data_IF_535313997811
#
_entry.id   IF_535313997811
#
_cell.length_a   1.000
_cell.length_b   1.000
_cell.length_c   1.000
_cell.angle_alpha   90.00
_cell.angle_beta   90.00
_cell.angle_gamma   90.00
#
_symmetry.space_group_name_H-M   'P 1'
#
loop_
_entity.id
_entity.type
_entity.pdbx_description
1 polymer ?
#
# COMPACT_ATOMS: atom_id res chain seq x y z
N UNK A 1 -24.64 -22.33 -44.81
CA UNK A 1 -24.56 -22.05 -43.55
C UNK A 1 -23.29 -21.92 -42.90
N UNK A 2 -22.54 -20.75 -42.46
CA UNK A 2 -21.65 -21.13 -41.40
C UNK A 2 -22.14 -20.88 -39.72
N UNK A 3 -21.94 -21.82 -38.76
CA UNK A 3 -22.89 -21.94 -37.19
C UNK A 3 -22.56 -20.02 -36.94
N UNK A 4 -23.27 -19.43 -36.30
CA UNK A 4 -23.38 -18.09 -35.99
C UNK A 4 -22.18 -18.43 -34.41
N UNK A 5 -21.45 -17.94 -34.26
CA UNK A 5 -20.75 -17.30 -33.30
C UNK A 5 -21.26 -16.94 -32.10
N UNK A 6 -21.37 -17.77 -30.92
CA UNK A 6 -21.71 -17.82 -29.69
C UNK A 6 -21.35 -16.11 -28.97
N UNK A 7 -22.08 -15.03 -28.58
CA UNK A 7 -21.52 -14.30 -27.97
C UNK A 7 -20.96 -14.66 -26.90
N UNK A 8 -19.62 -14.77 -26.84
CA UNK A 8 -19.36 -14.48 -25.17
C UNK A 8 -20.26 -13.66 -24.35
N UNK A 9 -20.79 -13.51 -23.39
CA UNK A 9 -21.22 -13.17 -21.72
C UNK A 9 -19.96 -12.59 -21.58
N UNK A 10 -20.01 -11.02 -22.04
CA UNK A 10 -18.80 -10.28 -21.11
C UNK A 10 -19.46 -10.37 -19.58
N UNK A 11 -18.03 -10.43 -18.68
CA UNK A 11 -18.22 -10.82 -17.56
C UNK A 11 -18.62 -9.63 -16.71
N UNK A 12 -19.23 -9.51 -15.81
CA UNK A 12 -19.68 -8.30 -15.09
C UNK A 12 -18.23 -7.23 -15.17
N UNK A 13 -18.45 -6.09 -15.46
CA UNK A 13 -17.82 -5.40 -15.37
C UNK A 13 -17.32 -5.06 -14.10
N UNK A 14 -15.70 -5.14 -13.61
CA UNK A 14 -15.55 -5.21 -12.16
C UNK A 14 -15.70 -3.58 -11.36
N UNK A 15 -15.86 -3.51 -10.46
CA UNK A 15 -16.06 -2.89 -9.76
C UNK A 15 -14.89 -1.64 -9.52
N UNK A 16 -14.82 -0.30 -9.78
CA UNK A 16 -13.98 0.86 -9.77
C UNK A 16 -13.32 0.48 -8.69
N UNK A 17 -11.65 0.76 -7.85
CA UNK A 17 -11.04 0.49 -6.64
C UNK A 17 -10.59 2.04 -6.10
N UNK A 18 -11.05 1.98 -4.63
CA UNK A 18 -10.55 3.37 -4.69
C UNK A 18 -9.26 3.80 -4.28
N UNK A 19 -8.58 4.81 -4.48
CA UNK A 19 -7.27 5.47 -4.45
C UNK A 19 -6.86 5.58 -6.12
N UNK A 20 -6.10 6.04 -6.34
CA UNK A 20 -5.26 6.68 -7.49
C UNK A 20 -4.78 5.66 -8.51
N UNK A 21 -5.29 5.57 -9.72
CA UNK A 21 -4.76 4.94 -10.79
C UNK A 21 -3.36 5.26 -11.04
N UNK A 22 -2.26 4.43 -10.84
CA UNK A 22 -0.80 5.30 -10.60
C UNK A 22 -0.38 3.12 -10.63
N UNK A 23 0.95 3.24 -10.91
CA UNK A 23 1.94 2.20 -10.68
C UNK A 23 3.16 2.65 -9.70
N UNK A 24 3.35 4.05 -9.22
CA UNK A 24 3.89 4.53 -8.79
C UNK A 24 3.00 4.82 -7.27
N UNK A 25 2.61 4.15 -6.33
CA UNK A 25 1.91 3.97 -5.33
C UNK A 25 2.66 3.80 -3.92
N UNK A 26 2.47 4.68 -2.80
CA UNK A 26 3.19 4.95 -1.72
C UNK A 26 2.82 4.70 -0.37
N UNK A 27 3.04 3.80 0.59
CA UNK A 27 2.91 3.77 1.56
C UNK A 27 3.66 4.57 2.94
N UNK A 28 2.61 5.74 3.75
CA UNK A 28 3.13 6.11 4.82
C UNK A 28 3.12 5.04 6.45
N UNK A 29 4.22 5.47 6.77
CA UNK A 29 4.11 4.91 8.19
C UNK A 29 3.58 6.27 9.33
N UNK A 30 2.54 5.95 9.93
CA UNK A 30 2.20 6.44 10.91
C UNK A 30 2.17 6.17 12.52
N UNK A 31 2.20 6.69 13.64
CA UNK A 31 2.19 6.58 14.79
C UNK A 31 1.86 7.66 15.76
N UNK A 32 0.96 7.28 16.64
CA UNK A 32 0.93 8.27 17.73
C UNK A 32 2.08 8.60 18.68
N UNK A 33 2.44 10.06 18.23
CA UNK A 33 3.71 10.50 18.99
C UNK A 33 3.83 10.40 20.42
N UNK A 34 4.83 10.17 20.99
CA UNK A 34 5.66 9.48 21.92
C UNK A 34 6.47 10.29 22.54
N UNK A 35 6.40 11.30 23.48
CA UNK A 35 6.87 12.46 24.36
C UNK A 35 8.30 11.57 25.15
N UNK A 36 9.21 11.98 25.26
CA UNK A 36 10.63 11.52 25.70
C UNK A 36 11.10 12.42 26.41
N UNK A 37 11.98 12.31 27.71
CA UNK A 37 13.12 12.92 28.70
C UNK A 37 14.23 13.23 27.91
N UNK A 38 14.46 14.64 27.65
CA UNK A 38 15.33 15.03 26.85
C UNK A 38 16.69 14.35 27.12
N UNK A 39 17.07 13.61 28.71
CA UNK A 39 18.44 12.87 28.58
C UNK A 39 18.84 11.23 28.09
N UNK A 40 17.53 11.00 27.52
CA UNK A 40 17.91 9.37 27.26
C UNK A 40 17.69 9.14 25.92
N UNK A 41 17.66 9.99 24.84
CA UNK A 41 18.54 9.39 23.40
C UNK A 41 16.88 8.94 22.58
N UNK A 42 16.06 9.32 22.57
CA UNK A 42 14.48 8.53 22.57
C UNK A 42 14.15 9.04 21.04
N UNK A 43 14.17 9.17 19.81
CA UNK A 43 13.94 9.12 19.00
C UNK A 43 14.32 7.94 18.19
N UNK A 44 14.81 6.94 18.61
CA UNK A 44 15.16 5.78 18.45
C UNK A 44 13.62 5.27 18.07
N UNK A 45 12.53 5.19 18.65
CA UNK A 45 11.76 4.66 18.65
C UNK A 45 10.37 4.98 17.53
N UNK A 46 10.03 5.92 17.49
CA UNK A 46 9.23 6.96 16.41
C UNK A 46 9.87 6.09 15.00
N UNK A 47 11.31 6.37 15.11
CA UNK A 47 11.80 6.10 13.90
C UNK A 47 12.36 4.72 13.27
N UNK A 48 11.88 4.00 14.96
CA UNK A 48 12.73 2.10 14.56
C UNK A 48 12.02 1.34 13.99
N UNK A 49 10.33 1.39 13.59
CA UNK A 49 10.20 0.74 12.13
C UNK A 49 10.21 1.15 10.86
N UNK A 50 10.47 2.13 10.83
CA UNK A 50 10.88 2.89 9.51
C UNK A 50 12.55 2.76 9.19
N UNK A 51 13.39 2.99 9.97
CA UNK A 51 14.59 2.04 10.16
C UNK A 51 14.67 0.50 9.72
N UNK A 52 14.02 -0.14 10.58
CA UNK A 52 14.17 -1.50 10.45
C UNK A 52 13.20 -1.75 8.91
N UNK A 53 12.33 -1.70 8.55
CA UNK A 53 11.51 -2.18 7.61
C UNK A 53 13.04 -1.56 6.19
N UNK A 54 13.28 -0.54 6.41
CA UNK A 54 14.36 0.31 4.77
C UNK A 54 15.44 -0.05 5.11
N UNK A 55 16.15 -0.78 6.11
CA UNK A 55 17.69 -1.09 6.44
C UNK A 55 18.53 0.24 6.52
N UNK A 56 17.63 1.00 6.68
CA UNK A 56 18.37 2.75 6.73
C UNK A 56 19.02 3.10 7.90
N UNK A 57 20.09 3.51 8.08
CA UNK A 57 20.56 4.10 9.55
C UNK A 57 19.88 5.81 9.68
N UNK A 58 18.87 5.83 9.66
CA UNK A 58 18.49 7.46 10.05
C UNK A 58 18.91 8.00 11.45
N UNK A 59 20.07 9.47 11.20
CA UNK A 59 20.12 9.71 13.09
C UNK A 59 18.85 10.15 13.39
N UNK A 60 18.71 9.98 14.66
CA UNK A 60 17.72 10.19 15.62
C UNK A 60 18.71 11.19 16.35
N UNK A 61 17.92 12.31 15.93
CA UNK A 61 18.25 14.04 16.75
C UNK A 61 17.05 13.78 17.70
N UNK A 62 17.37 14.45 18.63
CA UNK A 62 17.12 14.66 20.63
C UNK A 62 15.27 15.91 20.15
N UNK A 63 15.01 16.03 19.19
CA UNK A 63 13.89 16.95 19.19
C UNK A 63 12.43 16.92 18.91
N UNK A 64 11.19 16.68 19.99
CA UNK A 64 10.11 16.99 18.94
C UNK A 64 10.09 17.43 17.67
N UNK A 65 9.13 16.50 16.78
CA UNK A 65 8.69 17.45 15.38
C UNK A 65 10.20 17.34 14.69
N UNK A 66 11.33 16.18 14.64
CA UNK A 66 12.21 16.14 14.05
C UNK A 66 12.05 15.58 12.47
N UNK A 67 11.00 15.12 11.91
CA UNK A 67 11.01 14.85 10.46
C UNK A 67 10.10 15.90 9.78
N UNK A 68 10.56 17.21 9.66
CA UNK A 68 9.97 18.68 8.78
C UNK A 68 9.89 17.74 7.31
N UNK A 69 10.70 17.33 6.80
CA UNK A 69 10.27 15.95 5.09
C UNK A 69 10.41 14.93 5.61
N UNK A 70 9.20 13.95 4.99
CA UNK A 70 9.33 12.53 5.28
C UNK A 70 10.55 12.14 4.87
N UNK A 71 11.15 11.21 5.15
CA UNK A 71 12.57 10.11 4.61
C UNK A 71 11.72 9.15 3.95
N UNK A 72 12.62 8.98 3.03
CA UNK A 72 11.80 7.82 1.67
C UNK A 72 12.77 6.79 1.45
N UNK A 73 12.19 5.65 1.47
CA UNK A 73 12.73 4.26 1.24
C UNK A 73 12.15 4.17 0.18
N UNK A 74 12.90 3.06 -0.59
CA UNK A 74 12.22 1.44 -1.53
C UNK A 74 12.70 0.47 -0.86
N UNK A 75 11.69 -0.25 -0.27
CA UNK A 75 11.96 -1.91 0.30
C UNK A 75 11.57 -2.86 -1.37
N UNK A 76 12.69 -4.20 -1.58
CA UNK A 76 12.20 -4.88 -1.98
C UNK A 76 10.96 -5.66 -1.81
N UNK A 77 10.24 -6.21 -2.83
CA UNK A 77 9.26 -7.31 -2.22
C UNK A 77 9.52 -8.97 -2.14
N UNK A 78 9.68 -9.32 -0.99
CA UNK A 78 10.07 -10.91 -1.47
C UNK A 78 9.64 -11.85 -1.84
N UNK A 79 9.94 -12.31 -3.12
CA UNK A 79 8.76 -13.21 -4.01
C UNK A 79 9.94 -14.33 -4.31
N UNK A 80 9.09 -15.57 -3.96
CA UNK A 80 10.06 -17.01 -4.23
C UNK A 80 9.92 -17.30 -6.00
N UNK A 81 8.35 -16.54 -6.52
CA UNK A 81 8.25 -16.83 -8.10
C UNK A 81 9.69 -16.10 -8.84
N UNK A 82 10.16 -14.65 -8.12
CA UNK A 82 10.73 -14.06 -8.99
C UNK A 82 12.74 -14.91 -8.79
N UNK A 83 12.59 -15.34 -7.27
CA UNK A 83 13.87 -15.95 -7.08
C UNK A 83 14.01 -16.99 -8.13
N UNK A 84 13.00 -17.88 -8.10
CA UNK A 84 12.61 -19.08 -9.34
C UNK A 84 13.11 -18.34 -10.37
N UNK A 85 12.35 -17.45 -11.17
CA UNK A 85 12.58 -17.33 -12.45
C UNK A 85 14.02 -17.16 -12.74
N UNK A 86 14.93 -16.30 -11.34
CA UNK A 86 16.27 -15.97 -11.81
C UNK A 86 17.22 -17.28 -11.70
N UNK A 87 16.60 -18.57 -11.00
CA UNK A 87 17.25 -19.82 -11.09
C UNK A 87 17.41 -20.34 -12.12
N UNK A 88 15.88 -20.05 -13.01
CA UNK A 88 15.67 -20.92 -14.62
C UNK A 88 16.25 -20.18 -15.30
N UNK A 89 16.05 -18.87 -15.58
CA UNK A 89 16.76 -18.04 -16.69
C UNK A 89 18.23 -17.64 -16.88
N UNK A 90 19.17 -17.38 -15.41
CA UNK A 90 20.34 -16.99 -15.04
C UNK A 90 20.97 -15.78 -15.77
N UNK A 91 19.65 -14.47 -16.01
CA UNK A 91 19.95 -13.29 -16.40
C UNK A 91 20.76 -12.58 -16.34
N UNK A 92 21.39 -11.74 -16.94
CA UNK A 92 22.34 -10.99 -16.40
C UNK A 92 22.04 -9.13 -15.59
N UNK A 93 20.83 -9.12 -15.43
CA UNK A 93 19.96 -8.50 -14.71
C UNK A 93 18.59 -8.89 -13.98
N UNK A 94 18.65 -9.05 -12.73
CA UNK A 94 17.54 -9.16 -11.73
C UNK A 94 17.04 -7.34 -11.31
N UNK A 95 15.70 -7.49 -11.31
CA UNK A 95 14.85 -6.00 -10.96
C UNK A 95 13.95 -6.72 -10.59
N UNK A 96 13.79 -6.63 -9.14
CA UNK A 96 12.39 -7.07 -8.16
C UNK A 96 11.56 -6.05 -7.94
N UNK A 97 10.37 -6.58 -8.04
CA UNK A 97 9.44 -5.30 -7.47
C UNK A 97 9.73 -4.52 -6.23
N UNK A 98 9.24 -3.40 -6.02
CA UNK A 98 9.59 -2.58 -4.46
C UNK A 98 8.43 -1.43 -4.07
N UNK A 99 8.44 -1.97 -2.64
CA UNK A 99 7.53 -0.70 -1.83
C UNK A 99 7.82 0.65 -1.58
N UNK A 100 7.20 1.50 -1.88
CA UNK A 100 7.87 2.70 -1.57
C UNK A 100 7.44 2.83 -0.40
N UNK A 101 8.01 3.53 0.55
CA UNK A 101 7.22 3.72 2.25
C UNK A 101 8.16 5.40 2.71
N UNK A 102 7.51 6.13 3.01
CA UNK A 102 7.37 7.51 3.56
C UNK A 102 7.39 7.47 5.14
N UNK A 103 8.19 7.95 5.67
CA UNK A 103 8.66 8.19 7.10
C UNK A 103 7.33 9.28 8.05
N UNK A 104 6.40 9.40 8.15
CA UNK A 104 5.24 10.72 8.39
C UNK A 104 5.51 10.44 9.97
N UNK A 105 5.90 11.82 10.47
CA UNK A 105 6.06 12.23 11.43
C UNK A 105 4.98 11.92 12.97
N UNK A 106 4.62 11.73 13.85
CA UNK A 106 3.91 11.03 14.77
C UNK A 106 2.77 11.90 14.72
N UNK A 107 1.35 12.08 15.11
CA UNK A 107 0.65 12.97 15.14
C UNK A 107 0.09 13.16 16.79
N UNK A 108 -0.65 14.47 16.66
CA UNK A 108 -0.46 14.84 18.02
C UNK A 108 -2.79 15.45 18.08
N UNK A 109 -3.16 15.26 19.03
CA UNK A 109 -4.57 15.48 19.34
C UNK A 109 -4.23 17.41 18.81
N UNK A 110 -5.49 17.61 17.81
CA UNK A 110 -5.87 18.65 17.48
C UNK A 110 -5.12 19.03 16.46
N UNK A 111 -4.13 17.87 15.57
CA UNK A 111 -3.48 17.89 14.71
C UNK A 111 -4.31 18.53 13.26
N UNK A 112 -5.44 18.46 13.48
CA UNK A 112 -6.67 19.12 12.41
C UNK A 112 -6.20 20.75 12.47
N UNK A 113 -6.86 21.16 13.49
CA UNK A 113 -6.83 22.57 13.90
C UNK A 113 -5.09 23.13 13.74
N UNK A 114 -4.43 22.51 13.54
CA UNK A 114 -3.16 22.94 13.21
C UNK A 114 -2.19 23.05 14.59
N UNK A 115 -2.30 22.04 15.64
CA UNK A 115 -1.51 21.73 16.54
C UNK A 115 -0.23 21.45 16.26
N UNK A 116 1.21 21.74 16.93
CA UNK A 116 2.01 21.33 16.29
C UNK A 116 2.47 21.41 14.78
N UNK A 117 3.33 20.02 14.57
CA UNK A 117 2.99 19.86 12.71
C UNK A 117 2.21 19.36 12.38
N UNK A 118 0.93 19.57 12.92
CA UNK A 118 -0.68 18.92 12.01
C UNK A 118 -1.00 19.40 10.96
N UNK A 119 -0.73 19.98 10.19
CA UNK A 119 -1.28 20.43 8.67
C UNK A 119 -0.12 20.02 8.13
N UNK A 120 1.32 19.80 8.40
CA UNK A 120 1.94 19.31 7.59
C UNK A 120 2.36 17.96 7.84
N UNK A 121 2.02 17.38 8.46
CA UNK A 121 1.69 15.87 9.07
C UNK A 121 0.71 15.78 7.69
N UNK A 122 -0.72 16.25 7.98
CA UNK A 122 -2.05 15.54 7.50
C UNK A 122 -1.60 15.66 6.03
N UNK A 123 -0.83 16.88 5.61
CA UNK A 123 -0.13 16.93 4.07
C UNK A 123 0.23 15.60 3.55
N UNK A 124 1.57 15.08 4.59
CA UNK A 124 2.48 13.95 4.30
C UNK A 124 1.36 12.51 3.85
N UNK A 125 0.16 12.47 4.89
CA UNK A 125 -0.33 11.28 4.80
C UNK A 125 -1.59 11.70 3.41
N UNK A 126 -1.71 12.94 2.83
CA UNK A 126 -3.01 12.95 1.99
C UNK A 126 -1.68 12.62 0.51
N UNK A 127 -0.19 12.33 0.65
CA UNK A 127 0.65 12.32 -0.93
C UNK A 127 1.35 10.95 -0.52
N UNK A 128 0.32 10.10 0.25
CA UNK A 128 0.52 8.45 0.47
C UNK A 128 -0.33 8.03 -0.41
N UNK A 129 -0.91 6.13 -0.47
CA UNK A 129 -1.68 5.51 -0.95
C UNK A 129 -2.02 4.87 -0.27
N UNK A 130 -1.58 4.56 1.09
CA UNK A 130 -2.30 3.34 1.72
C UNK A 130 -1.36 4.38 3.03
N UNK A 131 -2.09 3.40 4.22
CA UNK A 131 -1.33 3.68 5.85
C UNK A 131 -1.07 2.65 6.35
N UNK A 132 0.62 2.15 7.13
CA UNK A 132 0.81 1.35 7.89
C UNK A 132 1.04 1.98 9.27
N UNK A 133 -0.58 2.18 10.04
CA UNK A 133 -0.42 2.36 11.55
C UNK A 133 -0.10 1.25 12.64
N UNK A 134 0.94 2.33 12.96
CA UNK A 134 2.22 1.50 14.05
C UNK A 134 1.20 1.93 15.70
N UNK A 135 1.13 0.44 16.48
CA UNK A 135 0.67 0.59 17.59
C UNK A 135 1.70 0.07 18.58
N UNK A 136 2.04 0.81 19.55
CA UNK A 136 2.52 0.65 20.60
C UNK A 136 1.62 -0.36 21.76
N UNK A 137 2.38 -1.69 21.83
CA UNK A 137 1.89 -2.49 22.72
C UNK A 137 2.59 -3.35 23.83
N UNK A 138 3.67 -2.48 24.14
CA UNK A 138 4.27 -3.21 25.13
C UNK A 138 4.82 -1.75 26.66
N UNK A 139 4.95 -2.28 27.45
CA UNK A 139 5.41 -1.37 28.47
C UNK A 139 7.20 -1.35 28.52
N UNK A 140 7.57 0.21 28.64
CA UNK A 140 8.73 0.18 29.10
C UNK A 140 8.99 1.44 29.71
N UNK A 141 9.60 1.72 31.07
CA UNK A 141 9.71 2.88 31.84
C UNK A 141 10.48 4.14 31.15
N UNK A 142 11.40 3.74 30.19
CA UNK A 142 11.98 4.54 29.67
C UNK A 142 11.28 5.45 28.45
N UNK A 143 10.58 4.69 27.95
CA UNK A 143 9.45 5.65 27.23
C UNK A 143 7.95 6.30 27.70
N UNK A 144 7.94 7.51 27.69
CA UNK A 144 6.83 8.18 28.15
C UNK A 144 6.16 8.51 27.13
N UNK A 145 4.35 8.14 27.13
CA UNK A 145 3.27 8.14 26.28
C UNK A 145 3.23 9.68 26.09
N UNK A 146 2.31 10.25 25.46
CA UNK A 146 1.64 12.25 25.80
C UNK A 146 0.67 11.59 26.75
N UNK A 147 0.25 11.43 26.64
CA UNK A 147 -1.21 10.49 27.67
C UNK A 147 -0.92 10.30 29.06
N UNK A 148 0.42 9.89 29.43
CA UNK A 148 1.41 9.42 30.65
C UNK A 148 0.97 7.96 30.75
N UNK A 149 0.05 6.78 29.71
CA UNK A 149 -0.58 6.13 29.89
C UNK A 149 -0.41 5.31 28.82
N UNK A 150 -0.28 3.79 28.69
CA UNK A 150 0.13 2.90 27.35
C UNK A 150 -1.55 2.29 27.10
N UNK A 151 -2.01 2.57 25.66
CA UNK A 151 -3.53 2.92 25.63
C UNK A 151 -3.28 2.60 24.20
N UNK A 152 -3.12 1.13 23.39
CA UNK A 152 -3.28 1.19 21.99
C UNK A 152 -4.37 1.42 21.31
N UNK A 153 -5.53 1.48 22.04
CA UNK A 153 -6.98 0.93 21.30
C UNK A 153 -7.15 2.66 21.09
N UNK A 154 -7.37 3.84 22.60
CA UNK A 154 -7.01 5.75 22.51
C UNK A 154 -6.39 5.73 21.04
N UNK A 155 -5.34 5.26 21.16
CA UNK A 155 -4.09 5.53 20.33
C UNK A 155 -4.77 5.75 19.00
N UNK A 156 -5.38 4.35 18.53
CA UNK A 156 -6.62 4.07 17.45
C UNK A 156 -7.65 5.42 17.02
N UNK A 157 -8.34 5.38 18.30
CA UNK A 157 -9.37 6.14 18.29
C UNK A 157 -9.22 7.81 17.90
N UNK A 158 -7.45 8.31 18.77
CA UNK A 158 -7.62 9.75 18.42
C UNK A 158 -6.86 9.94 16.76
N UNK A 159 -6.02 9.08 16.31
CA UNK A 159 -5.64 9.04 15.06
C UNK A 159 -6.86 9.04 14.04
N UNK A 160 -7.78 7.95 13.98
CA UNK A 160 -9.45 7.91 13.01
C UNK A 160 -10.14 8.94 13.29
N UNK A 161 -10.28 10.18 14.41
CA UNK A 161 -10.69 10.98 15.00
C UNK A 161 -9.92 11.81 13.97
N UNK A 162 -8.90 12.36 14.30
CA UNK A 162 -8.44 13.17 13.45
C UNK A 162 -8.13 13.23 12.19
N UNK A 163 -8.00 12.04 11.52
CA UNK A 163 -8.33 12.14 9.56
C UNK A 163 -9.47 11.95 9.26
N UNK A 164 -10.78 11.55 10.29
CA UNK A 164 -12.30 12.10 9.92
C UNK A 164 -12.02 13.69 10.19
N UNK A 165 -11.72 14.16 11.00
CA UNK A 165 -12.02 15.66 11.35
C UNK A 165 -11.84 16.79 10.35
N UNK A 166 -10.62 16.10 9.16
CA UNK A 166 -9.78 16.70 8.46
C UNK A 166 -10.34 16.53 7.27
N UNK A 167 -11.31 15.31 6.83
CA UNK A 167 -12.15 14.92 5.60
C UNK A 167 -13.32 15.71 5.94
N UNK A 168 -13.68 15.84 6.97
CA UNK A 168 -14.87 16.84 6.95
C UNK A 168 -14.76 18.24 6.95
N UNK A 169 -13.43 19.22 7.49
CA UNK A 169 -13.41 20.27 6.89
C UNK A 169 -13.10 20.12 5.34
N UNK A 170 -12.50 19.25 4.41
CA UNK A 170 -12.23 19.42 3.40
C UNK A 170 -13.67 19.44 2.44
N UNK A 171 -14.40 18.50 2.94
CA UNK A 171 -16.22 18.41 2.48
C UNK A 171 -16.35 19.51 2.75
N UNK A 172 -16.70 20.30 3.70
CA UNK A 172 -17.21 21.40 3.81
C UNK A 172 -16.93 22.82 2.99
N UNK A 173 -15.77 22.84 2.81
CA UNK A 173 -14.98 23.75 1.59
C UNK A 173 -15.50 23.43 0.62
N UNK A 174 -15.40 21.69 0.27
CA UNK A 174 -15.60 21.44 -1.13
C UNK A 174 -17.18 21.88 -1.73
N UNK A 175 -18.35 21.64 -0.74
CA UNK A 175 -19.70 21.76 -0.67
C UNK A 175 -19.86 23.28 -0.91
N UNK A 176 -19.43 24.35 -0.18
CA UNK A 176 -19.46 25.65 -0.28
C UNK A 176 -19.09 26.05 -1.64
N UNK A 177 -17.73 25.60 -2.26
CA UNK A 177 -17.51 25.98 -3.82
C UNK A 177 -18.53 25.56 -4.61
N UNK A 178 -18.98 24.02 -4.84
CA UNK A 178 -19.55 23.62 -5.29
C UNK A 178 -21.45 24.10 -5.30
N UNK A 179 -21.90 24.61 -4.29
CA UNK A 179 -22.86 25.61 -3.95
C UNK A 179 -22.64 26.73 -4.78
N UNK A 180 -21.58 27.21 -4.31
CA UNK A 180 -21.50 28.71 -5.39
C UNK A 180 -21.42 28.60 -6.92
N UNK A 181 -20.82 27.22 -7.25
CA UNK A 181 -20.42 27.08 -8.95
C UNK A 181 -21.93 26.63 -8.93
N UNK A 182 -22.86 25.85 -8.70
CA UNK A 182 -24.07 25.91 -9.26
C UNK A 182 -25.40 26.76 -9.39
N UNK A 183 -24.62 28.05 -8.09
CA UNK A 183 -25.45 29.56 -8.67
C UNK A 183 -25.49 30.02 -9.57
N UNK A 184 -24.26 29.62 -10.61
CA UNK A 184 -23.32 30.49 -11.66
C UNK A 184 -24.15 29.52 -13.02
N UNK A 185 -23.83 27.79 -12.64
CA UNK A 185 -23.92 26.98 -13.67
C UNK A 185 -25.46 26.01 -12.99
N UNK A 186 -25.45 25.63 -14.67
CA UNK A 186 -26.91 24.57 -13.93
C UNK A 186 -26.46 23.41 -14.99
N UNK A 187 -25.32 22.83 -14.23
CA UNK A 187 -24.98 21.76 -14.65
C UNK A 187 -24.62 20.20 -13.95
N UNK A 188 -24.77 19.32 -14.67
CA UNK A 188 -25.91 18.22 -13.77
C UNK A 188 -24.77 17.61 -12.84
N UNK A 189 -23.65 17.54 -13.26
CA UNK A 189 -22.29 17.39 -13.02
C UNK A 189 -21.83 17.98 -11.30
N UNK A 190 -21.68 18.93 -11.08
CA UNK A 190 -22.33 19.81 -10.46
C UNK A 190 -23.10 19.17 -9.17
N UNK A 191 -24.14 18.65 -9.59
CA UNK A 191 -25.13 18.53 -8.70
C UNK A 191 -24.87 16.86 -8.34
N UNK A 192 -24.47 15.92 -8.84
CA UNK A 192 -24.04 14.75 -8.07
C UNK A 192 -23.09 15.13 -7.73
N UNK A 193 -22.46 15.58 -7.94
CA UNK A 193 -20.70 16.15 -6.93
C UNK A 193 -21.32 16.12 -5.70
N UNK A 194 -22.67 17.62 -5.52
CA UNK A 194 -22.38 17.80 -3.96
C UNK A 194 -23.39 16.97 -3.52
N UNK A 195 -24.12 16.23 -3.80
CA UNK A 195 -25.02 15.08 -3.31
C UNK A 195 -23.89 14.42 -2.99
N UNK A 196 -23.09 13.17 -3.78
CA UNK A 196 -21.65 12.61 -3.58
C UNK A 196 -21.07 13.28 -1.95
N UNK A 197 -20.61 14.29 -2.01
CA UNK A 197 -19.86 15.38 -0.84
C UNK A 197 -20.83 15.85 0.45
N UNK A 198 -22.28 15.35 0.53
CA UNK A 198 -23.10 15.67 1.31
C UNK A 198 -23.35 14.35 1.84
N UNK A 199 -23.20 13.23 1.17
CA UNK A 199 -23.45 11.65 1.41
C UNK A 199 -21.88 11.16 2.30
N UNK A 200 -20.87 11.94 2.34
CA UNK A 200 -19.35 11.37 2.63
C UNK A 200 -19.90 12.66 3.69
N UNK A 201 -19.85 13.70 3.99
CA UNK A 201 -19.98 14.09 5.18
C UNK A 201 -20.59 13.99 6.25
N UNK A 202 -21.87 13.37 5.81
CA UNK A 202 -23.10 12.49 6.99
C UNK A 202 -22.00 11.04 7.19
N UNK A 203 -21.43 10.48 6.33
CA UNK A 203 -20.81 9.27 7.32
C UNK A 203 -19.76 9.31 7.71
N UNK A 204 -19.00 10.94 7.62
CA UNK A 204 -17.54 10.81 8.14
C UNK A 204 -18.27 11.46 9.74
N UNK A 205 -19.31 12.15 10.05
CA UNK A 205 -19.76 12.57 11.04
C UNK A 205 -20.44 11.58 11.88
N UNK A 206 -20.83 10.51 11.29
CA UNK A 206 -21.42 9.46 12.12
C UNK A 206 -20.28 8.63 12.28
N UNK A 207 -19.06 8.60 12.10
CA UNK A 207 -17.77 7.98 12.70
C UNK A 207 -17.53 6.83 11.61
N UNK A 208 -17.66 6.89 10.16
CA UNK A 208 -17.19 6.10 9.53
C UNK A 208 -16.36 6.38 8.73
N UNK A 209 -15.42 5.91 8.51
CA UNK A 209 -14.45 6.02 7.46
C UNK A 209 -15.18 6.09 6.39
N UNK A 210 -14.71 6.71 5.19
CA UNK A 210 -14.86 6.90 3.83
C UNK A 210 -14.89 5.07 3.04
N UNK A 211 -13.45 4.63 3.45
CA UNK A 211 -13.32 3.27 3.00
C UNK A 211 -14.26 2.54 3.32
N UNK A 212 -15.32 2.60 4.43
CA UNK A 212 -15.80 1.22 5.15
C UNK A 212 -17.40 1.30 4.28
N UNK A 213 -17.63 2.36 3.65
CA UNK A 213 -19.00 2.75 2.98
C UNK A 213 -18.74 2.02 1.95
N UNK A 214 -19.59 1.52 1.50
CA UNK A 214 -20.56 1.29 0.22
C UNK A 214 -20.62 1.53 -0.49
N UNK A 215 -19.62 2.69 -1.67
CA UNK A 215 -19.87 3.77 -2.89
C UNK A 215 -20.49 2.66 -4.33
N UNK A 216 -21.25 3.61 -4.91
CA UNK A 216 -21.68 3.28 -6.36
C UNK A 216 -19.96 3.60 -7.25
N UNK A 217 -20.57 2.52 -8.38
CA UNK A 217 -18.79 2.83 -9.13
C UNK A 217 -18.50 4.37 -9.58
N UNK A 218 -19.52 4.87 -10.26
CA UNK A 218 -19.40 6.44 -10.50
C UNK A 218 -19.18 7.16 -9.55
N UNK A 219 -19.73 6.63 -7.82
CA UNK A 219 -18.94 7.36 -6.46
C UNK A 219 -17.72 7.34 -6.69
N UNK A 220 -17.29 6.25 -6.91
CA UNK A 220 -16.01 5.72 -7.32
C UNK A 220 -14.99 6.88 -7.72
N UNK A 221 -14.99 6.95 -8.65
CA UNK A 221 -14.33 7.69 -9.90
C UNK A 221 -14.47 9.18 -9.21
N UNK A 222 -15.41 9.56 -8.59
CA UNK A 222 -15.27 10.93 -8.23
C UNK A 222 -14.55 10.93 -6.71
N UNK A 223 -14.62 10.04 -6.31
CA UNK A 223 -14.10 9.84 -4.73
C UNK A 223 -12.60 9.90 -4.59
N UNK A 224 -11.84 9.78 -5.87
CA UNK A 224 -10.63 9.10 -5.92
C UNK A 224 -10.11 10.45 -6.82
N UNK A 225 -10.73 11.25 -7.06
CA UNK A 225 -10.79 13.17 -7.43
C UNK A 225 -10.04 13.58 -6.06
N UNK A 226 -10.91 13.60 -4.71
CA UNK A 226 -10.71 14.12 -3.61
C UNK A 226 -9.23 13.93 -2.32
N UNK A 227 -8.84 12.46 -3.23
CA UNK A 227 -7.86 11.62 -1.82
C UNK A 227 -8.20 11.95 -0.89
N UNK A 228 -9.43 11.62 -0.36
CA UNK A 228 -9.59 11.40 1.44
C UNK A 228 -8.80 10.87 2.08
N UNK A 229 -8.29 11.16 3.02
CA UNK A 229 -7.30 10.56 4.41
C UNK A 229 -8.05 9.28 4.45
N UNK A 230 -9.25 9.14 4.92
CA UNK A 230 -10.43 8.41 5.24
C UNK A 230 -10.36 7.20 4.45
N UNK A 231 -10.17 7.45 3.14
CA UNK A 231 -10.53 6.32 2.04
C UNK A 231 -9.15 5.58 1.96
N UNK A 232 -7.77 5.77 2.59
CA UNK A 232 -6.83 4.90 2.06
C UNK A 232 -7.14 3.33 3.34
N UNK A 233 -6.63 2.66 2.62
CA UNK A 233 -6.19 1.56 3.20
C UNK A 233 -5.58 1.70 4.06
N UNK A 234 -5.86 1.12 4.94
CA UNK A 234 -4.67 0.77 6.96
C UNK A 234 -4.59 -0.69 6.74
N UNK A 235 -2.89 -0.92 7.43
CA UNK A 235 -2.32 -2.13 8.01
C UNK A 235 -2.08 -1.58 9.10
N UNK A 236 -2.54 -2.21 10.69
CA UNK A 236 -2.17 -1.92 11.37
C UNK A 236 -0.91 -3.23 11.81
N UNK A 237 0.14 -2.10 12.62
CA UNK A 237 1.34 -2.93 12.81
C UNK A 237 1.53 -3.01 14.39
N UNK A 238 1.48 -3.92 14.93
CA UNK A 238 1.37 -4.27 16.50
C UNK A 238 2.84 -4.29 17.22
N UNK A 239 2.81 -3.39 17.91
CA UNK A 239 5.12 -3.22 17.91
C UNK A 239 4.52 -4.13 19.33
N UNK A 240 5.19 -5.23 19.47
CA UNK A 240 5.32 -5.74 21.06
C UNK A 240 6.72 -6.26 21.23
N UNK A 241 6.70 -5.91 22.96
CA UNK A 241 8.37 -6.68 23.21
C UNK A 241 8.95 -7.91 22.59
N UNK A 242 9.96 -8.63 22.68
CA UNK A 242 10.35 -10.06 22.04
C UNK A 242 9.98 -11.00 23.05
N UNK A 243 9.57 -10.82 23.56
CA UNK A 243 9.39 -11.97 24.77
C UNK A 243 7.51 -12.45 24.82
N UNK A 244 7.14 -11.29 24.77
CA UNK A 244 5.73 -11.15 24.22
C UNK A 244 5.28 -12.11 22.70
N UNK A 245 5.79 -11.22 21.47
CA UNK A 245 6.35 -11.89 20.25
C UNK A 245 6.64 -13.27 20.42
N UNK A 246 7.29 -13.79 20.52
CA UNK A 246 7.96 -14.83 21.05
C UNK A 246 6.73 -16.24 21.64
N UNK A 247 5.88 -15.25 22.53
CA UNK A 247 4.92 -16.48 23.00
C UNK A 247 4.10 -15.87 22.57
N UNK A 248 3.47 -15.26 21.59
CA UNK A 248 1.78 -15.37 20.62
C UNK A 248 1.52 -14.36 21.60
N UNK A 249 1.74 -13.87 22.50
CA UNK A 249 0.39 -13.33 23.79
C UNK A 249 0.52 -12.35 23.79
N UNK A 250 -0.20 -11.14 23.85
CA UNK A 250 0.45 -9.69 24.32
C UNK A 250 -0.97 -9.22 25.19
N UNK A 251 -1.33 -8.66 26.15
CA UNK A 251 -2.85 -7.88 26.95
C UNK A 251 -3.31 -7.06 26.00
N UNK A 252 -2.50 -6.49 25.07
CA UNK A 252 -3.50 -5.44 24.34
C UNK A 252 -4.36 -5.43 23.04
N UNK A 253 -3.25 -7.11 22.51
CA UNK A 253 -4.12 -7.61 21.52
C UNK A 253 -5.28 -7.44 21.08
N UNK A 254 -6.11 -8.41 22.18
CA UNK A 254 -7.80 -8.85 22.02
C UNK A 254 -8.43 -7.74 21.71
N UNK A 255 -8.07 -6.35 22.64
CA UNK A 255 -8.94 -5.00 22.41
C UNK A 255 -8.48 -4.49 21.45
N UNK A 256 -7.65 -4.57 20.48
CA UNK A 256 -6.54 -4.02 19.30
C UNK A 256 -7.60 -4.88 18.63
N UNK A 257 -7.55 -6.36 18.26
CA UNK A 257 -8.73 -6.74 17.46
C UNK A 257 -9.96 -7.31 17.24
N UNK A 258 -10.86 -6.48 18.42
CA UNK A 258 -11.79 -6.17 19.10
C UNK A 258 -12.38 -5.11 18.08
N UNK A 259 -11.44 -3.82 18.28
CA UNK A 259 -11.73 -2.46 17.80
C UNK A 259 -11.68 -2.43 16.58
N UNK A 260 -10.51 -3.27 15.90
CA UNK A 260 -9.79 -3.41 14.53
C UNK A 260 -11.85 -3.65 13.80
N UNK A 261 -11.56 -5.28 14.38
CA UNK A 261 -12.89 -6.13 13.83
C UNK A 261 -14.09 -4.37 13.85
N UNK A 262 -14.44 -4.25 14.32
CA UNK A 262 -15.80 -3.18 14.71
C UNK A 262 -15.67 -2.12 13.44
N UNK A 263 -14.04 -1.66 13.76
CA UNK A 263 -13.97 -0.55 12.35
C UNK A 263 -13.17 -1.14 10.89
N UNK A 264 -14.09 -2.14 10.26
CA UNK A 264 -13.83 -2.64 9.18
C UNK A 264 -13.07 -3.84 8.90
N UNK A 265 -11.77 -4.32 10.04
CA UNK A 265 -11.71 -5.86 9.61
C UNK A 265 -10.12 -5.95 9.09
N UNK A 266 -9.53 -4.83 8.92
CA UNK A 266 -8.35 -4.51 8.23
C UNK A 266 -7.47 -5.36 8.76
N UNK A 267 -6.37 -5.81 8.30
CA UNK A 267 -5.07 -6.82 8.48
C UNK A 267 -4.26 -5.80 10.11
N UNK A 268 -4.77 -6.87 10.79
CA UNK A 268 -2.87 -6.56 12.06
C UNK A 268 -2.26 -7.81 11.20
N UNK A 269 -0.99 -6.78 11.67
CA UNK A 269 0.80 -7.70 12.31
C UNK A 269 0.93 -7.27 12.76
N UNK A 270 1.69 -8.05 14.12
CA UNK A 270 2.21 -8.07 15.42
C UNK A 270 3.28 -8.51 15.21
N UNK A 271 4.51 -7.58 15.22
CA UNK A 271 5.68 -7.79 15.08
C UNK A 271 6.54 -6.98 16.23
N UNK A 272 7.50 -7.42 16.45
CA UNK A 272 8.74 -6.56 17.35
C UNK A 272 9.69 -6.19 17.10
N UNK A 273 9.81 -4.46 16.81
CA UNK A 273 10.66 -3.89 15.98
C UNK A 273 12.20 -4.64 17.24
N UNK A 274 12.84 -4.29 18.22
CA UNK A 274 13.50 -4.86 18.70
C UNK A 274 14.47 -6.25 17.93
N UNK A 275 13.37 -7.68 17.86
CA UNK A 275 13.81 -8.42 16.86
C UNK A 275 14.08 -7.89 15.52
N UNK A 276 13.24 -7.63 14.74
CA UNK A 276 13.98 -6.95 13.55
C UNK A 276 15.17 -6.26 13.60
N UNK A 277 15.72 -5.75 14.25
CA UNK A 277 16.83 -5.01 14.37
C UNK A 277 17.84 -5.72 14.38
N UNK A 278 17.80 -6.47 15.75
CA UNK A 278 19.03 -7.71 16.04
C UNK A 278 19.03 -8.30 14.73
N UNK A 279 18.16 -9.31 14.27
CA UNK A 279 18.20 -9.75 12.82
C UNK A 279 18.41 -9.28 11.96
N UNK A 280 18.59 -7.99 11.57
CA UNK A 280 18.75 -7.04 10.20
C UNK A 280 20.44 -6.92 10.55
N UNK A 281 20.91 -6.90 11.82
CA UNK A 281 22.44 -6.44 12.09
C UNK A 281 23.26 -7.96 11.62
N UNK A 282 22.56 -9.05 11.53
CA UNK A 282 22.97 -10.76 11.30
C UNK A 282 23.38 -10.56 10.19
N UNK A 283 24.71 -11.81 10.06
CA UNK A 283 24.61 -11.95 8.84
C UNK A 283 23.60 -13.25 8.63
N UNK A 284 22.53 -13.85 6.96
CA UNK A 284 21.71 -14.51 6.44
C UNK A 284 21.93 -15.89 7.77
N UNK A 285 22.98 -16.36 8.05
CA UNK A 285 22.55 -17.71 8.26
C UNK A 285 22.98 -17.20 10.05
N UNK A 286 23.54 -16.30 10.35
CA UNK A 286 23.15 -16.16 11.77
C UNK A 286 21.55 -15.78 12.20
N UNK A 287 20.89 -15.00 11.43
CA UNK A 287 19.80 -14.94 11.46
C UNK A 287 18.85 -16.04 11.60
N UNK A 288 18.95 -16.49 10.57
CA UNK A 288 18.09 -18.08 10.48
C UNK A 288 18.39 -18.78 11.74
N UNK A 289 19.66 -19.10 11.92
CA UNK A 289 19.86 -19.63 13.34
C UNK A 289 18.97 -19.05 14.45
N UNK A 290 19.37 -17.95 14.47
CA UNK A 290 18.66 -16.93 15.78
C UNK A 290 17.45 -17.43 15.61
N UNK A 291 16.58 -16.97 14.58
CA UNK A 291 15.35 -17.43 14.31
C UNK A 291 14.81 -18.55 14.67
N UNK A 292 15.43 -19.74 14.59
CA UNK A 292 15.01 -21.22 14.62
C UNK A 292 15.25 -21.60 16.27
N UNK A 293 16.21 -21.02 16.79
CA UNK A 293 16.93 -21.52 18.29
C UNK A 293 15.51 -20.60 19.09
N UNK A 294 15.28 -19.67 18.92
CA UNK A 294 14.49 -18.74 19.54
C UNK A 294 12.95 -18.68 19.35
N UNK A 295 12.69 -19.99 17.53
CA UNK A 295 11.39 -19.95 17.14
C UNK A 295 10.39 -18.56 17.09
N UNK A 296 10.94 -17.84 16.20
CA UNK A 296 10.70 -16.70 16.08
C UNK A 296 10.79 -16.61 14.49
N UNK A 297 10.26 -15.85 13.83
CA UNK A 297 9.85 -15.71 12.26
C UNK A 297 10.28 -14.30 12.42
N UNK A 298 10.53 -13.09 11.14
CA UNK A 298 10.92 -11.90 10.95
C UNK A 298 9.48 -11.76 10.31
N UNK A 299 8.64 -10.76 11.01
CA UNK A 299 7.47 -9.94 10.24
C UNK A 299 8.12 -9.84 9.05
N UNK A 300 8.53 -8.61 9.20
CA UNK A 300 9.19 -7.74 7.80
C UNK A 300 8.25 -8.53 6.32
N UNK A 301 8.68 -10.11 5.94
CA UNK A 301 8.01 -10.53 4.78
C UNK A 301 6.74 -9.78 4.41
N UNK A 302 6.11 -10.46 5.34
CA UNK A 302 4.94 -9.90 5.66
C UNK A 302 4.53 -8.39 5.55
N UNK A 303 4.65 -7.95 6.03
CA UNK A 303 4.69 -6.47 6.19
C UNK A 303 4.52 -5.55 4.81
N UNK A 304 5.74 -6.22 4.30
CA UNK A 304 6.41 -5.28 2.53
C UNK A 304 4.81 -5.97 1.69
N UNK A 305 4.39 -7.17 1.81
CA UNK A 305 4.05 -8.24 0.86
C UNK A 305 1.92 -7.83 1.15
N UNK A 306 2.02 -7.45 2.55
CA UNK A 306 0.82 -7.39 2.83
C UNK A 306 0.69 -5.23 2.19
N UNK A 307 1.41 -4.86 2.64
CA UNK A 307 1.60 -3.46 2.44
C UNK A 307 1.33 -3.05 1.07
N UNK A 308 2.35 -3.58 0.02
CA UNK A 308 1.79 -3.67 -1.39
C UNK A 308 0.69 -4.40 -1.98
N UNK A 309 -0.44 -5.27 -1.43
CA UNK A 309 -1.20 -5.77 -2.00
C UNK A 309 -2.38 -4.72 -1.12
N UNK A 310 -2.48 -3.93 0.07
CA UNK A 310 -3.24 -3.27 0.67
C UNK A 310 -3.53 -1.70 -0.46
N UNK A 311 -2.02 -1.49 -0.78
CA UNK A 311 -2.31 -0.12 -2.00
C UNK A 311 -2.92 -0.98 -3.39
N UNK A 312 -3.26 -1.81 -3.67
CA UNK A 312 -3.72 -2.61 -4.83
C UNK A 312 -3.13 -2.86 -5.80
N UNK A 313 -1.46 -2.96 -5.82
CA UNK A 313 -0.08 -3.30 -6.06
C UNK A 313 -0.46 -5.06 -6.84
N UNK A 314 -0.27 -4.77 -7.89
CA UNK A 314 0.24 -6.20 -8.25
C UNK A 314 1.58 -5.78 -9.34
N UNK A 315 2.09 -7.13 -9.90
CA UNK A 315 2.92 -7.08 -11.30
C UNK A 315 3.07 -8.29 -11.71
N UNK A 316 3.71 -8.31 -13.12
CA UNK A 316 3.85 -8.94 -14.12
C UNK A 316 5.36 -9.27 -14.41
N UNK A 317 5.50 -10.50 -14.88
CA UNK A 317 7.14 -11.14 -14.75
C UNK A 317 7.41 -10.65 -16.18
N UNK A 318 8.59 -9.96 -17.08
CA UNK A 318 9.35 -9.98 -18.09
C UNK A 318 10.41 -10.92 -17.67
N UNK A 319 10.42 -12.28 -18.33
CA UNK A 319 11.51 -12.84 -18.14
C UNK A 319 12.53 -13.67 -19.12
N UNK A 320 13.62 -13.77 -19.46
CA UNK A 320 14.68 -14.00 -20.25
C UNK A 320 15.74 -14.10 -19.42
N UNK A 321 16.77 -14.45 -20.63
CA UNK A 321 18.48 -14.55 -20.44
C UNK A 321 19.05 -13.06 -20.07
N UNK A 322 18.95 -11.81 -20.50
CA UNK A 322 19.87 -10.71 -20.20
C UNK A 322 18.84 -10.11 -19.10
N UNK A 323 17.53 -10.35 -18.86
CA UNK A 323 17.23 -9.61 -17.66
C UNK A 323 15.49 -10.51 -17.33
N UNK A 324 15.34 -10.10 -16.44
CA UNK A 324 14.11 -10.88 -15.54
C UNK A 324 13.70 -9.56 -14.34
N UNK A 325 12.66 -9.04 -14.90
CA UNK A 325 11.87 -7.94 -13.85
C UNK A 325 10.59 -7.81 -13.92
N UNK A 326 10.24 -7.78 -12.81
CA UNK A 326 8.71 -6.85 -12.25
C UNK A 326 8.30 -5.67 -12.39
N UNK A 327 7.62 -6.26 -13.09
CA UNK A 327 6.75 -4.68 -13.54
C UNK A 327 5.41 -4.35 -12.39
N UNK A 328 5.67 -3.32 -12.00
CA UNK A 328 4.70 -2.49 -11.17
C UNK A 328 3.85 -1.98 -11.38
N UNK A 329 2.10 -2.92 -11.42
CA UNK A 329 0.73 -1.89 -11.98
C UNK A 329 0.23 -2.25 -10.78
N UNK A 330 -1.51 -1.48 -11.20
CA UNK A 330 -2.38 -1.85 -10.20
C UNK A 330 -2.99 -3.07 -10.91
N UNK A 331 -3.94 -3.52 -9.53
CA UNK A 331 -4.69 -4.29 -9.63
C UNK A 331 -5.93 -4.00 -10.80
N UNK A 332 -6.41 -4.72 -11.72
CA UNK A 332 -7.79 -4.42 -12.77
C UNK A 332 -6.63 -3.57 -14.04
N UNK A 333 -5.45 -3.24 -13.96
CA UNK A 333 -4.81 -2.79 -15.10
C UNK A 333 -5.54 -3.72 -16.40
N UNK A 334 -5.35 -3.25 -17.39
CA UNK A 334 -5.26 -4.34 -18.85
C UNK A 334 -4.19 -3.86 -19.40
N UNK A 335 -3.86 -5.11 -20.29
CA UNK A 335 -3.09 -5.11 -21.38
C UNK A 335 -1.97 -4.29 -21.62
N UNK A 336 -2.71 -3.33 -22.49
CA UNK A 336 -1.98 -2.04 -23.29
C UNK A 336 -2.04 -1.50 -22.43
N UNK A 337 -2.32 -1.13 -20.83
CA UNK A 337 -1.78 0.04 -19.83
C UNK A 337 -0.91 -0.74 -19.48
N UNK A 338 -0.44 -1.83 -19.06
CA UNK A 338 0.57 -2.69 -18.38
C UNK A 338 2.02 -2.80 -19.33
N UNK A 339 1.36 -2.99 -20.82
CA UNK A 339 2.52 -3.10 -21.14
C UNK A 339 2.90 -0.83 -21.57
N UNK A 340 2.23 -0.10 -21.48
CA UNK A 340 2.99 1.20 -21.05
C UNK A 340 3.61 1.17 -20.14
N UNK A 341 3.85 0.67 -19.10
CA UNK A 341 4.61 0.89 -17.68
C UNK A 341 6.33 0.46 -18.25
N UNK A 342 6.27 -0.85 -19.44
CA UNK A 342 7.79 -0.87 -20.07
C UNK A 342 8.03 0.35 -20.62
N UNK A 343 7.54 0.94 -21.56
CA UNK A 343 7.81 2.09 -22.67
C UNK A 343 6.18 2.48 -23.43
N UNK A 344 6.15 3.88 -23.24
CA UNK A 344 4.96 4.25 -23.99
C UNK A 344 4.62 4.01 -25.45
N UNK A 345 5.56 3.35 -25.94
CA UNK A 345 4.77 3.07 -27.65
C UNK A 345 4.42 1.67 -27.33
N UNK A 346 5.04 0.54 -26.67
CA UNK A 346 4.35 -0.44 -26.67
C UNK A 346 2.66 -0.64 -25.86
N UNK A 347 2.23 0.69 -25.40
CA UNK A 347 1.08 0.78 -25.11
C UNK A 347 0.19 1.32 -26.16
N UNK A 348 0.94 2.50 -27.03
CA UNK A 348 0.35 2.90 -28.39
C UNK A 348 0.27 2.01 -29.64
N UNK A 349 1.37 1.05 -29.49
CA UNK A 349 1.63 0.33 -30.51
C UNK A 349 0.67 -0.82 -30.38
N UNK A 350 0.01 -1.31 -29.07
CA UNK A 350 0.04 -3.00 -28.96
C UNK A 350 -0.63 -3.48 -30.16
N UNK A 351 -0.54 -4.96 -29.45
CA UNK A 351 -0.76 -5.69 -30.88
C UNK A 351 -1.77 -6.74 -30.38
N UNK A 352 -1.22 -7.18 -29.27
CA UNK A 352 -1.53 -8.57 -27.94
C UNK A 352 -0.42 -9.18 -26.77
N UNK A 353 -0.86 -9.42 -25.90
CA UNK A 353 -0.35 -9.80 -25.10
C UNK A 353 0.25 -11.46 -24.94
N UNK A 354 1.38 -12.13 -25.10
CA UNK A 354 1.73 -13.75 -25.05
C UNK A 354 1.94 -13.78 -23.54
N UNK A 355 0.61 -14.20 -22.79
CA UNK A 355 0.69 -14.79 -21.41
C UNK A 355 0.79 -16.00 -20.98
N UNK A 356 1.64 -16.42 -19.95
CA UNK A 356 1.88 -17.76 -19.25
C UNK A 356 2.04 -17.44 -17.76
N UNK A 357 0.96 -18.61 -17.15
CA UNK A 357 0.82 -18.31 -15.77
C UNK A 357 2.62 -19.08 -15.13
N UNK A 358 2.91 -18.58 -14.16
CA UNK A 358 4.01 -18.87 -13.40
C UNK A 358 3.97 -20.13 -12.99
N UNK A 359 2.86 -20.75 -12.49
CA UNK A 359 2.57 -22.12 -12.40
C UNK A 359 2.75 -23.12 -13.43
N UNK A 360 2.56 -22.72 -14.57
CA UNK A 360 2.34 -23.46 -15.60
C UNK A 360 3.65 -23.66 -15.81
N UNK A 361 4.47 -22.53 -16.29
CA UNK A 361 6.18 -22.74 -16.26
C UNK A 361 6.71 -23.79 -15.14
N UNK A 362 6.53 -23.20 -14.07
CA UNK A 362 6.91 -24.40 -12.68
C UNK A 362 6.67 -25.43 -12.80
N UNK A 363 5.47 -25.89 -13.23
CA UNK A 363 5.04 -27.37 -13.39
C UNK A 363 6.11 -28.06 -15.10
N UNK A 364 5.71 -27.39 -15.94
CA UNK A 364 6.62 -27.69 -17.13
C UNK A 364 7.53 -27.76 -17.54
N UNK A 365 8.72 -26.87 -16.61
CA UNK A 365 10.00 -26.00 -16.35
C UNK A 365 10.39 -25.69 -17.83
N UNK A 366 9.33 -25.22 -18.69
CA UNK A 366 10.03 -24.74 -20.22
C UNK A 366 9.06 -23.67 -21.20
N UNK A 367 8.93 -22.67 -21.16
CA UNK A 367 8.58 -21.97 -22.23
C UNK A 367 8.09 -23.21 -23.51
N UNK A 368 8.78 -24.04 -24.06
CA UNK A 368 8.18 -24.43 -25.30
C UNK A 368 7.27 -25.51 -24.76
N UNK A 369 7.02 -26.14 -23.64
CA UNK A 369 6.54 -27.03 -22.94
C UNK A 369 4.74 -26.66 -22.58
N UNK A 370 5.13 -25.41 -22.03
CA UNK A 370 4.20 -24.37 -22.09
C UNK A 370 3.11 -24.16 -23.13
N UNK A 371 3.64 -23.95 -24.29
CA UNK A 371 3.38 -23.63 -25.91
C UNK A 371 2.78 -25.05 -26.17
N UNK A 372 3.67 -26.24 -25.94
CA UNK A 372 3.11 -27.68 -26.35
C UNK A 372 2.38 -28.44 -25.45
N UNK A 373 2.11 -27.80 -24.95
CA UNK A 373 0.84 -28.03 -23.65
C UNK A 373 -0.52 -27.08 -23.92
N UNK A 374 -0.57 -26.02 -24.66
CA UNK A 374 -1.44 -25.22 -25.22
C UNK A 374 -1.64 -24.06 -23.97
N UNK A 375 -1.41 -24.06 -22.71
CA UNK A 375 -1.25 -22.94 -21.88
C UNK A 375 -0.96 -21.50 -22.05
N UNK A 376 0.21 -21.05 -23.45
CA UNK A 376 0.70 -20.43 -23.49
C UNK A 376 -0.48 -19.27 -24.39
N UNK A 377 -1.16 -18.03 -23.77
CA UNK A 377 -2.61 -17.36 -24.61
C UNK A 377 -1.89 -16.48 -25.08
N UNK A 378 -2.21 -15.90 -26.21
CA UNK A 378 -2.51 -14.90 -26.77
C UNK A 378 -3.80 -13.82 -26.33
N UNK A 379 -3.65 -12.77 -25.73
CA UNK A 379 -4.51 -12.17 -25.30
C UNK A 379 -4.67 -10.51 -25.28
N UNK A 380 -5.94 -10.25 -26.08
CA UNK A 380 -6.05 -8.39 -26.52
C UNK A 380 -6.06 -7.83 -25.19
N UNK A 381 -6.57 -6.68 -25.90
CA UNK A 381 -6.61 -5.31 -25.61
C UNK A 381 -7.70 -5.26 -23.92
N UNK A 382 -8.86 -6.31 -23.92
CA UNK A 382 -9.47 -6.33 -22.84
C UNK A 382 -9.31 -7.42 -21.63
N UNK A 383 -7.84 -7.17 -22.19
CA UNK A 383 -6.95 -8.81 -21.05
C UNK A 383 -6.81 -7.75 -19.48
N UNK A 384 -7.32 -8.15 -18.68
CA UNK A 384 -7.07 -7.56 -17.22
C UNK A 384 -6.08 -8.53 -16.75
N UNK A 385 -4.53 -7.87 -16.62
CA UNK A 385 -2.90 -8.43 -16.28
C UNK A 385 -3.16 -8.97 -15.14
N UNK A 386 -3.10 -10.54 -14.58
CA UNK A 386 -2.78 -11.14 -12.98
C UNK A 386 -1.56 -11.14 -12.35
N UNK A 387 -1.76 -11.08 -11.19
CA UNK A 387 -0.50 -11.17 -10.38
C UNK A 387 0.31 -12.63 -10.77
N UNK A 388 1.26 -11.98 -10.85
CA UNK A 388 2.84 -13.68 -11.66
C UNK A 388 2.36 -13.69 -12.65
N UNK A 389 1.82 -13.12 -13.60
CA UNK A 389 2.06 -13.41 -15.15
C UNK A 389 2.93 -13.47 -15.55
N UNK A 390 3.74 -14.08 -16.44
CA UNK A 390 4.51 -13.90 -17.42
C UNK A 390 4.37 -13.90 -18.48
N UNK A 391 5.01 -12.00 -19.34
CA UNK A 391 4.09 -11.83 -20.28
C UNK A 391 5.47 -10.57 -21.43
N UNK A 392 5.30 -11.60 -22.79
CA UNK A 392 5.49 -10.80 -23.99
C UNK A 392 4.35 -10.69 -24.47
N UNK A 393 4.64 -9.31 -24.60
CA UNK A 393 3.98 -8.11 -25.65
C UNK A 393 4.56 -7.81 -26.73
N UNK A 394 3.70 -7.86 -27.60
CA UNK A 394 3.59 -7.80 -29.12
C UNK A 394 3.22 -6.52 -29.28
N UNK A 395 3.66 -5.42 -30.08
CA UNK A 395 3.87 -4.07 -30.29
C UNK A 395 4.22 -3.29 -31.65
N UNK A 396 3.61 -2.89 -32.56
CA UNK A 396 3.96 -2.12 -33.43
C UNK A 396 5.02 -1.07 -33.52
N UNK A 397 5.96 -0.61 -33.71
CA UNK A 397 6.90 0.68 -33.82
C UNK A 397 5.79 1.04 -34.79
N UNK A 398 5.09 2.43 -35.09
CA UNK A 398 4.80 3.45 -35.71
C UNK A 398 5.89 4.40 -35.97
N UNK A 399 6.56 4.23 -36.99
CA UNK A 399 7.86 4.59 -37.55
C UNK A 399 6.94 6.11 -37.60
N UNK A 400 7.37 7.33 -36.83
CA UNK A 400 6.81 8.76 -36.77
C UNK A 400 6.90 9.04 -37.79
N UNK A 401 6.68 9.31 -39.02
CA UNK A 401 7.21 10.15 -40.37
C UNK A 401 7.95 11.28 -40.22
N UNK A 402 8.99 11.54 -40.17
CA UNK A 402 9.92 12.18 -40.29
C UNK A 402 8.82 13.29 -41.42
N UNK A 403 8.32 14.49 -41.27
CA UNK A 403 8.01 15.85 -41.83
C UNK A 403 9.07 16.76 -41.08
#
# INVERSE_FOLDING_TARGET
>A
MPPKAAKSKEAPAERPILGRFSSHLKIGIVSFLLFFDSRLGCQMWANLPFSTLTKLSIPAENFPFCTIEPNEARVNVPDERFEWLCQLYKPKSEISAFLEIHDIAGLVRGAHEGQGLGNSFLSHIRAVDGIFHVLRAFEDPDIIHVDDSIDPVRDLEVISAELRLKDIEFMERRIDDLEKSMKRSNDKQLKIEHELCLRVKASLEEGKDARLVEWKAADIEILNTFQLLTAKPVVYLVNMNEKDYQRKKNKFLPKIHAWVQEHGGETIIPFSCVLERNVADMSPDEAAKYCEENKVQSALPKIIKTGFAAINLIYFFTAGPDEVKCWQIRRQTKAPQAAGTIHTDFEKGFICAEVMKFEDLKELGSESAVKAAGKYRQEGKTYVVQDGDIIFFKFNVSSGGKK
#
